data_IF_985505379866
#
_entry.id   IF_985505379866
#
_cell.length_a   1.000
_cell.length_b   1.000
_cell.length_c   1.000
_cell.angle_alpha   90.00
_cell.angle_beta   90.00
_cell.angle_gamma   90.00
#
_symmetry.space_group_name_H-M   'P 1'
#
loop_
_entity.id
_entity.type
_entity.pdbx_description
1 polymer ?
#
# COMPACT_ATOMS: atom_id res chain seq x y z
N UNK A 1 -13.06 5.26 -3.48
CA UNK A 1 -13.99 4.48 -4.11
C UNK A 1 -15.26 3.45 -3.63
N UNK A 2 -16.23 3.54 -4.22
CA UNK A 2 -17.23 2.31 -3.52
C UNK A 2 -17.54 1.34 -4.36
N UNK A 3 -17.49 0.13 -3.52
CA UNK A 3 -17.48 -1.12 -4.61
C UNK A 3 -19.19 -2.01 -3.78
N UNK A 4 -19.30 -2.81 -4.65
CA UNK A 4 -20.34 -4.00 -4.14
C UNK A 4 -19.70 -5.42 -4.55
N UNK A 5 -20.27 -6.55 -3.54
CA UNK A 5 -19.74 -7.51 -3.79
C UNK A 5 -20.65 -8.11 -4.78
N UNK A 6 -20.48 -8.94 -6.10
CA UNK A 6 -21.84 -9.63 -6.74
C UNK A 6 -21.28 -11.04 -6.26
N UNK A 7 -22.08 -11.50 -5.66
CA UNK A 7 -22.01 -13.02 -5.44
C UNK A 7 -22.64 -13.56 -6.60
N UNK A 8 -21.89 -14.33 -7.27
CA UNK A 8 -22.40 -15.35 -8.00
C UNK A 8 -22.66 -17.01 -7.58
N UNK A 9 -24.07 -17.48 -7.63
CA UNK A 9 -23.86 -18.98 -6.98
C UNK A 9 -24.23 -19.94 -8.15
N UNK A 10 -22.62 -20.34 -8.15
CA UNK A 10 -22.58 -21.67 -9.11
C UNK A 10 -22.33 -23.18 -8.35
N UNK A 11 -23.58 -23.62 -8.20
CA UNK A 11 -24.02 -24.85 -8.58
C UNK A 11 -22.93 -25.88 -8.26
N UNK A 12 -22.32 -26.51 -7.08
CA UNK A 12 -20.99 -27.40 -7.39
C UNK A 12 -19.67 -26.93 -6.82
N UNK A 13 -19.56 -27.26 -6.11
CA UNK A 13 -17.63 -27.23 -5.33
C UNK A 13 -17.72 -26.06 -4.58
N UNK A 14 -18.42 -25.22 -3.72
CA UNK A 14 -17.79 -24.85 -2.21
C UNK A 14 -17.16 -23.51 -2.37
N UNK A 15 -16.76 -22.57 -3.17
CA UNK A 15 -15.82 -21.56 -3.19
C UNK A 15 -16.63 -20.10 -3.83
N UNK A 16 -17.10 -19.46 -3.09
CA UNK A 16 -17.72 -18.15 -3.67
C UNK A 16 -16.63 -17.54 -4.68
N UNK A 17 -16.89 -17.13 -5.84
CA UNK A 17 -16.10 -16.06 -6.65
C UNK A 17 -16.99 -14.91 -6.18
N UNK A 18 -16.54 -13.85 -5.48
CA UNK A 18 -16.92 -12.83 -4.94
C UNK A 18 -15.63 -11.85 -6.35
N UNK A 19 -17.45 -11.23 -6.80
CA UNK A 19 -16.89 -10.07 -7.93
C UNK A 19 -16.98 -8.56 -7.44
N UNK A 20 -16.09 -7.88 -7.68
CA UNK A 20 -16.11 -6.53 -7.03
C UNK A 20 -16.41 -5.45 -8.37
N UNK A 21 -18.26 -4.99 -7.86
CA UNK A 21 -18.55 -3.94 -8.78
C UNK A 21 -18.78 -2.52 -8.56
N UNK A 22 -17.82 -1.62 -9.41
CA UNK A 22 -17.53 -0.85 -8.87
C UNK A 22 -18.71 0.41 -8.99
N UNK A 23 -19.18 1.13 -8.03
CA UNK A 23 -20.21 1.68 -8.12
C UNK A 23 -20.31 3.83 -8.22
N UNK A 24 -19.12 3.74 -7.33
CA UNK A 24 -18.73 5.38 -7.21
C UNK A 24 -17.19 5.47 -6.97
N UNK A 25 -16.64 6.07 -7.82
CA UNK A 25 -15.62 6.85 -7.38
C UNK A 25 -16.01 8.74 -7.31
N UNK A 26 -14.94 8.96 -6.09
CA UNK A 26 -14.99 10.61 -5.50
C UNK A 26 -13.09 10.50 -5.32
N UNK A 27 -12.97 12.31 -6.40
CA UNK A 27 -11.22 12.67 -5.89
C UNK A 27 -11.91 13.03 -4.48
N UNK A 28 -10.42 12.88 -3.63
CA UNK A 28 -10.61 13.48 -2.50
C UNK A 28 -9.94 14.74 -2.49
N UNK A 29 -10.27 15.93 -2.03
CA UNK A 29 -9.42 16.99 -2.02
C UNK A 29 -9.11 18.15 -0.76
N UNK A 30 -7.95 17.72 -0.36
CA UNK A 30 -7.68 17.97 1.10
C UNK A 30 -6.15 18.54 1.13
N UNK A 31 -6.20 20.05 0.95
CA UNK A 31 -5.14 20.64 0.93
C UNK A 31 -3.63 20.63 1.76
N UNK A 32 -4.16 20.21 3.29
CA UNK A 32 -3.41 20.06 4.33
C UNK A 32 -2.96 19.07 4.54
N UNK A 33 -3.50 17.23 4.25
CA UNK A 33 -2.92 16.75 3.49
C UNK A 33 -1.91 16.41 2.66
N UNK A 34 -2.09 17.42 1.62
CA UNK A 34 -1.55 17.09 0.29
C UNK A 34 -0.31 17.88 0.54
N UNK A 35 -0.39 18.73 1.28
CA UNK A 35 0.68 19.56 2.07
C UNK A 35 1.65 18.60 2.34
N UNK A 36 1.19 18.43 3.62
CA UNK A 36 1.92 17.31 4.17
C UNK A 36 2.37 15.91 3.30
N UNK A 37 2.11 15.51 2.73
CA UNK A 37 2.53 14.47 1.75
C UNK A 37 3.91 15.00 0.83
N UNK A 38 3.67 15.85 0.13
CA UNK A 38 4.67 16.59 -0.86
C UNK A 38 5.81 17.55 0.28
N UNK A 39 5.48 17.52 1.88
CA UNK A 39 6.75 17.57 2.22
C UNK A 39 7.47 16.13 2.82
N UNK A 40 6.69 15.11 3.00
CA UNK A 40 7.48 13.62 3.06
C UNK A 40 7.73 13.33 1.63
N UNK A 41 7.27 13.69 0.26
CA UNK A 41 7.78 13.30 -0.47
C UNK A 41 9.28 13.95 -0.66
N UNK A 42 9.14 14.93 -0.56
CA UNK A 42 10.83 15.90 -0.45
C UNK A 42 11.36 15.01 0.31
N UNK A 43 11.55 14.62 1.37
CA UNK A 43 12.68 13.99 2.24
C UNK A 43 13.25 12.78 1.78
N UNK A 44 12.09 11.57 0.32
CA UNK A 44 12.25 10.93 -0.30
C UNK A 44 13.91 10.86 -1.21
N UNK A 45 13.65 12.25 -2.03
CA UNK A 45 14.58 12.97 -2.49
C UNK A 45 15.90 12.83 -2.45
N UNK A 46 15.78 14.31 -1.02
CA UNK A 46 16.74 14.44 -0.33
C UNK A 46 17.48 13.40 0.25
N UNK A 47 17.04 11.94 0.26
CA UNK A 47 17.50 10.60 1.07
C UNK A 47 18.22 10.40 -0.19
N UNK A 48 17.49 10.08 -1.60
CA UNK A 48 18.61 9.73 -2.98
C UNK A 48 19.79 10.34 -3.37
N UNK A 49 19.38 11.61 -3.35
CA UNK A 49 20.52 12.75 -3.02
C UNK A 49 22.05 12.08 -2.29
N UNK A 50 21.48 11.89 -1.23
CA UNK A 50 22.19 11.92 -0.04
C UNK A 50 23.15 10.67 0.05
N UNK A 51 22.63 9.53 -0.78
CA UNK A 51 23.55 7.85 -0.99
C UNK A 51 23.96 8.27 -2.51
N UNK A 52 23.60 9.23 -3.02
CA UNK A 52 24.11 9.04 -4.76
C UNK A 52 23.84 7.91 -5.56
N UNK A 53 22.65 7.57 -5.09
CA UNK A 53 22.22 6.83 -5.95
C UNK A 53 20.94 6.62 -5.54
N UNK A 54 19.65 6.50 -7.04
CA UNK A 54 18.64 6.04 -6.87
C UNK A 54 17.93 4.96 -6.02
N UNK A 55 17.21 4.96 -5.57
CA UNK A 55 16.60 3.54 -4.79
C UNK A 55 16.36 2.33 -6.18
N UNK A 56 16.35 1.05 -5.92
CA UNK A 56 16.20 0.11 -6.41
C UNK A 56 14.35 -0.09 -7.13
N UNK A 57 13.93 -0.05 -8.15
CA UNK A 57 12.42 -0.11 -8.22
C UNK A 57 11.97 -1.37 -8.10
N UNK A 58 11.14 -1.52 -7.46
CA UNK A 58 10.44 -2.42 -6.67
C UNK A 58 10.76 -3.96 -7.28
N UNK A 59 10.71 -3.96 -8.83
CA UNK A 59 11.01 -4.82 -9.65
C UNK A 59 12.19 -5.56 -9.82
N UNK A 60 13.25 -4.14 -9.79
CA UNK A 60 14.76 -4.76 -9.25
C UNK A 60 14.88 -5.13 -8.06
N UNK A 61 14.04 -5.02 -6.93
CA UNK A 61 14.12 -5.31 -5.59
C UNK A 61 14.57 -6.60 -5.22
N UNK A 62 15.39 -7.08 -4.63
CA UNK A 62 15.71 -8.86 -4.66
C UNK A 62 14.81 -9.47 -3.76
N UNK A 63 14.51 -10.51 -4.21
CA UNK A 63 13.37 -11.08 -3.84
C UNK A 63 12.07 -10.21 -4.27
N UNK A 64 11.50 -9.58 -5.04
CA UNK A 64 10.49 -9.13 -6.28
C UNK A 64 10.37 -10.00 -6.71
N UNK A 65 8.97 -10.32 -7.44
CA UNK A 65 8.52 -10.85 -8.72
C UNK A 65 8.53 -10.33 -9.57
N UNK A 66 8.01 -9.07 -9.53
CA UNK A 66 7.87 -8.18 -10.79
C UNK A 66 7.63 -6.49 -10.34
N UNK A 67 7.37 -5.91 -11.39
CA UNK A 67 6.75 -4.01 -10.93
C UNK A 67 5.30 -4.11 -10.51
N UNK A 68 4.99 -3.33 -9.27
CA UNK A 68 3.87 -2.98 -8.64
C UNK A 68 2.25 -2.96 -9.97
N UNK A 69 1.72 -4.05 -9.94
CA UNK A 69 0.54 -4.34 -10.93
C UNK A 69 0.01 -2.86 -11.42
N UNK A 70 -0.72 -2.07 -10.38
CA UNK A 70 -1.16 -0.59 -10.51
C UNK A 70 -0.21 0.09 -11.70
N UNK A 71 0.77 -0.23 -11.44
CA UNK A 71 1.59 -0.03 -12.31
C UNK A 71 1.97 0.19 -14.05
N UNK A 72 1.90 -1.08 -13.92
CA UNK A 72 1.99 -1.70 -15.34
C UNK A 72 0.21 -1.65 -15.92
N UNK A 73 -0.58 -1.77 -15.39
CA UNK A 73 -1.87 -1.74 -15.89
C UNK A 73 -2.31 0.33 -15.95
N UNK A 74 -1.53 0.84 -15.36
CA UNK A 74 -1.65 2.39 -15.86
C UNK A 74 -0.56 2.81 -16.49
N UNK A 75 -0.20 1.94 -17.14
CA UNK A 75 1.09 2.57 -17.96
C UNK A 75 0.39 3.06 -19.28
N UNK A 76 1.17 4.67 -19.58
CA UNK A 76 0.31 5.30 -20.49
C UNK A 76 -0.64 6.81 -20.12
N UNK A 77 -1.33 6.11 -18.51
CA UNK A 77 -2.21 7.18 -18.59
C UNK A 77 -1.50 8.29 -17.89
N UNK A 78 -2.42 9.20 -18.18
CA UNK A 78 -2.10 10.71 -17.06
C UNK A 78 -2.22 10.69 -16.10
N UNK A 79 -2.89 9.56 -15.00
CA UNK A 79 -2.59 9.60 -13.76
C UNK A 79 -1.08 9.23 -12.98
N UNK A 80 -0.28 8.77 -14.12
CA UNK A 80 1.24 8.40 -13.48
C UNK A 80 2.13 9.33 -14.17
N UNK A 81 1.54 10.49 -14.66
CA UNK A 81 2.29 11.49 -15.01
C UNK A 81 3.07 12.24 -13.73
N UNK A 82 2.43 12.40 -12.79
CA UNK A 82 2.99 13.10 -11.41
C UNK A 82 3.52 12.19 -10.42
N UNK A 83 3.39 10.66 -10.82
CA UNK A 83 4.22 9.91 -9.35
C UNK A 83 5.65 9.56 -10.60
N UNK A 84 6.62 9.79 -9.23
CA UNK A 84 7.62 9.92 -9.30
C UNK A 84 8.56 8.44 -9.16
N UNK A 85 9.20 7.33 -10.55
CA UNK A 85 9.97 6.43 -10.08
C UNK A 85 10.92 6.26 -9.23
N UNK A 86 11.97 7.22 -9.29
CA UNK A 86 12.85 7.82 -8.66
C UNK A 86 13.06 7.16 -7.27
N UNK A 87 11.59 7.60 -6.32
CA UNK A 87 11.84 7.60 -4.80
C UNK A 87 10.00 6.29 -4.47
N UNK A 88 10.10 5.01 -6.08
CA UNK A 88 9.08 4.04 -5.88
C UNK A 88 7.56 4.89 -5.30
N UNK A 89 7.11 5.96 -5.69
CA UNK A 89 6.35 6.70 -6.34
C UNK A 89 5.07 5.57 -6.56
N UNK A 90 3.97 5.20 -6.00
CA UNK A 90 2.85 4.27 -6.81
C UNK A 90 1.78 4.66 -6.32
N UNK A 91 0.67 4.41 -6.98
CA UNK A 91 -0.59 4.04 -6.94
C UNK A 91 -1.12 2.90 -6.30
N UNK A 92 -1.94 2.42 -5.05
CA UNK A 92 -1.91 1.37 -4.34
C UNK A 92 -3.75 1.69 -3.55
N UNK A 93 -3.63 0.61 -3.69
CA UNK A 93 -5.41 0.48 -2.97
C UNK A 93 -5.12 0.13 -0.87
N UNK A 94 -5.85 1.35 -0.67
CA UNK A 94 -6.02 1.16 0.92
C UNK A 94 -7.35 0.89 1.17
N UNK A 95 -7.93 -0.55 1.43
CA UNK A 95 -8.73 -0.84 1.93
C UNK A 95 -9.21 -0.90 3.74
N UNK A 96 -10.27 -0.61 4.21
CA UNK A 96 -10.56 -0.34 5.30
C UNK A 96 -12.12 -0.15 5.69
N UNK A 97 -11.93 -0.28 7.23
CA UNK A 97 -13.60 -0.35 7.73
C UNK A 97 -14.38 0.84 7.49
N UNK A 98 -15.51 0.50 7.40
CA UNK A 98 -16.84 1.70 7.18
C UNK A 98 -16.61 3.44 8.63
N UNK A 99 -15.73 2.78 9.73
CA UNK A 99 -16.08 3.16 10.76
C UNK A 99 -15.07 4.32 10.90
N UNK A 100 -14.12 4.05 10.08
CA UNK A 100 -12.40 4.46 9.62
C UNK A 100 -12.31 5.24 8.72
N UNK A 101 -13.10 5.27 7.73
CA UNK A 101 -12.93 6.44 6.25
C UNK A 101 -12.72 7.65 6.39
N UNK A 102 -13.64 8.13 7.55
CA UNK A 102 -13.99 9.49 7.73
C UNK A 102 -12.76 9.89 8.07
N UNK A 103 -12.38 9.14 9.52
CA UNK A 103 -10.78 9.59 10.19
C UNK A 103 -9.49 9.59 9.01
N UNK A 104 -9.57 8.52 8.04
CA UNK A 104 -8.41 8.53 7.15
C UNK A 104 -8.27 10.03 6.05
N UNK A 105 -9.60 10.16 5.72
CA UNK A 105 -10.27 11.13 5.03
C UNK A 105 -9.72 12.57 5.61
N UNK A 106 -9.57 13.12 6.73
CA UNK A 106 -9.54 14.18 7.60
C UNK A 106 -8.49 14.09 8.15
N UNK A 107 -7.61 13.10 8.55
CA UNK A 107 -6.24 13.42 9.25
C UNK A 107 -5.34 12.75 8.44
N UNK A 108 -5.37 11.44 7.14
CA UNK A 108 -4.80 11.12 6.55
C UNK A 108 -4.60 9.26 7.27
N UNK A 109 -3.59 8.68 6.80
CA UNK A 109 -3.33 7.45 7.04
C UNK A 109 -2.07 7.43 7.99
N UNK A 110 -2.39 6.85 9.79
CA UNK A 110 -1.83 6.65 10.47
C UNK A 110 -1.42 5.33 11.20
N UNK A 111 -0.24 5.01 10.99
CA UNK A 111 0.49 3.66 11.38
C UNK A 111 -0.28 3.05 13.00
N UNK A 112 -0.13 4.37 13.70
CA UNK A 112 -0.77 4.22 15.05
C UNK A 112 -1.96 3.94 15.40
N UNK A 113 -2.64 3.93 14.17
CA UNK A 113 -4.41 3.56 14.32
C UNK A 113 -4.48 1.80 13.61
N UNK A 114 -3.01 1.25 13.50
CA UNK A 114 -2.65 -0.18 12.41
C UNK A 114 -3.75 -0.95 13.52
N UNK A 115 -4.43 -2.13 13.38
CA UNK A 115 -4.45 -3.03 13.96
C UNK A 115 -3.48 -4.00 14.34
N UNK A 116 -3.72 -4.74 15.36
CA UNK A 116 -2.77 -5.27 16.06
C UNK A 116 -2.10 -6.52 15.83
N UNK A 117 -2.81 -7.37 14.94
CA UNK A 117 -3.21 -8.27 13.80
C UNK A 117 -1.95 -8.68 12.85
N UNK A 118 -1.69 -7.33 12.59
CA UNK A 118 -0.97 -7.20 11.35
C UNK A 118 0.13 -7.96 10.92
N UNK A 119 0.36 -8.61 10.01
CA UNK A 119 0.86 -9.85 9.17
C UNK A 119 2.46 -9.46 8.93
N UNK A 120 2.59 -8.16 8.82
CA UNK A 120 4.37 -7.77 8.86
C UNK A 120 4.69 -6.58 9.56
N UNK A 121 3.84 -6.23 10.62
CA UNK A 121 4.15 -5.39 12.03
C UNK A 121 3.49 -4.41 11.91
N UNK A 122 3.45 -3.15 12.66
CA UNK A 122 2.18 -2.09 13.06
C UNK A 122 2.69 -1.24 11.75
N UNK A 123 1.26 -0.85 10.96
CA UNK A 123 1.65 -0.05 9.90
C UNK A 123 0.39 0.15 9.06
N UNK A 124 0.91 1.19 7.96
CA UNK A 124 -0.32 1.19 6.75
C UNK A 124 -0.16 0.29 5.89
N UNK A 125 -1.13 -0.42 5.38
CA UNK A 125 -1.40 -1.51 4.24
C UNK A 125 -1.66 -0.94 2.96
N UNK A 126 -1.32 -1.46 2.26
CA UNK A 126 -1.99 -1.23 0.86
C UNK A 126 -1.68 -2.00 0.16
N UNK A 127 -2.19 -2.39 -0.96
CA UNK A 127 -1.99 -3.53 -1.92
C UNK A 127 -1.78 -2.94 -3.69
N UNK A 128 -1.28 -3.52 -4.39
CA UNK A 128 -1.36 -3.72 -5.71
C UNK A 128 -2.62 -3.75 -6.16
N UNK A 129 -3.47 -4.39 -5.56
CA UNK A 129 -4.97 -5.31 -6.27
C UNK A 129 -6.23 -4.74 -5.54
N UNK A 130 -7.21 -4.25 -5.99
CA UNK A 130 -8.22 -4.46 -5.53
C UNK A 130 -9.13 -5.00 -4.36
N UNK A 131 -8.70 -5.99 -5.42
CA UNK A 131 -9.18 -8.36 -4.37
C UNK A 131 -8.52 -8.40 -3.34
N UNK A 132 -7.21 -7.88 -3.39
CA UNK A 132 -6.51 -7.84 -1.35
C UNK A 132 -6.82 -6.65 -0.31
N UNK A 133 -6.92 -5.75 -1.04
CA UNK A 133 -7.09 -4.39 -0.35
C UNK A 133 -8.93 -4.79 0.12
N UNK A 134 -9.84 -5.37 -0.17
CA UNK A 134 -11.08 -5.77 -0.28
C UNK A 134 -11.14 -6.63 1.16
N UNK A 135 -10.01 -7.33 1.33
CA UNK A 135 -9.99 -8.08 2.16
C UNK A 135 -10.18 -7.46 4.18
N UNK A 136 -9.75 -6.18 3.92
CA UNK A 136 -9.68 -5.20 5.03
C UNK A 136 -10.83 -4.20 5.27
N UNK A 137 -11.85 -4.42 4.09
CA UNK A 137 -13.36 -3.97 4.09
C UNK A 137 -14.00 -4.67 4.70
N UNK A 138 -15.01 -4.15 5.57
CA UNK A 138 -16.19 -4.65 6.08
C UNK A 138 -17.62 -4.74 5.06
N UNK A 139 -18.06 -5.60 5.21
CA UNK A 139 -19.66 -5.98 4.47
C UNK A 139 -20.59 -4.80 5.49
N UNK A 140 -20.52 -3.47 4.67
CA UNK A 140 -21.28 -3.09 5.35
C UNK A 140 -22.73 -2.37 3.87
N UNK A 141 -23.83 -2.05 4.43
CA UNK A 141 -25.05 -2.13 4.20
C UNK A 141 -25.28 -0.32 2.74
N UNK A 142 -23.99 -0.12 2.84
CA UNK A 142 -23.51 1.01 2.35
C UNK A 142 -22.55 0.67 1.52
N UNK A 143 -21.81 -0.68 0.85
CA UNK A 143 -21.07 -0.83 -0.04
C UNK A 143 -19.61 -1.09 0.74
N UNK A 144 -18.82 -1.44 -0.08
CA UNK A 144 -17.26 -1.42 0.62
C UNK A 144 -16.36 0.27 0.14
N UNK A 145 -15.92 0.54 0.81
CA UNK A 145 -15.00 1.71 0.36
C UNK A 145 -13.70 1.25 0.62
N UNK A 146 -13.04 1.68 -0.06
CA UNK A 146 -11.55 1.09 -0.43
C UNK A 146 -11.16 3.30 -1.08
N UNK A 147 -9.97 3.32 -0.89
CA UNK A 147 -9.00 4.33 -1.58
C UNK A 147 -8.08 3.82 -2.19
N UNK A 148 -8.24 4.88 -3.20
CA UNK A 148 -6.73 4.29 -4.65
C UNK A 148 -5.61 5.69 -3.74
N UNK A 149 -4.79 5.50 -3.33
CA UNK A 149 -3.63 6.27 -2.57
C UNK A 149 -2.26 6.36 -3.11
N UNK A 150 -1.95 7.32 -3.25
CA UNK A 150 -0.51 7.82 -3.98
C UNK A 150 0.40 7.35 -2.47
N UNK A 151 1.45 6.31 -2.83
CA UNK A 151 2.44 6.11 -1.70
C UNK A 151 4.26 6.02 -2.28
N UNK A 152 4.97 6.78 -1.62
CA UNK A 152 6.51 6.72 -1.52
C UNK A 152 6.69 5.65 -0.95
N UNK A 153 7.07 4.62 -1.68
CA UNK A 153 7.77 3.52 -0.71
C UNK A 153 9.31 3.35 -0.73
N UNK A 154 9.94 4.33 -1.13
CA UNK A 154 11.81 4.87 -0.96
C UNK A 154 12.79 3.71 -1.42
N UNK A 155 12.95 3.48 -0.59
CA UNK A 155 14.12 2.30 -0.28
C UNK A 155 13.11 1.05 0.41
N UNK A 156 12.90 0.12 -0.20
CA UNK A 156 11.59 -1.09 -0.09
C UNK A 156 12.55 -2.70 0.57
N UNK A 157 12.08 -2.86 1.55
CA UNK A 157 12.42 -4.34 2.37
C UNK A 157 11.31 -4.99 1.67
N UNK A 158 11.96 -6.05 0.82
CA UNK A 158 11.21 -7.43 0.21
C UNK A 158 11.31 -8.52 1.53
N UNK A 159 10.01 -8.79 2.25
CA UNK A 159 10.33 -9.95 2.59
C UNK A 159 8.60 -10.79 2.04
N UNK A 160 9.29 -12.67 2.46
CA UNK A 160 8.62 -13.52 1.77
C UNK A 160 8.36 -14.71 3.25
N UNK A 161 8.15 -13.71 4.59
CA UNK A 161 7.75 -14.56 5.56
C UNK A 161 7.19 -13.29 6.36
N UNK A 162 5.96 -13.75 7.08
CA UNK A 162 5.20 -13.11 8.62
C UNK A 162 6.38 -12.08 9.44
N UNK A 163 6.70 -11.04 9.15
CA UNK A 163 7.08 -10.24 10.43
C UNK A 163 6.66 -9.65 11.43
N UNK A 164 6.93 -9.05 12.55
CA UNK A 164 6.54 -8.13 14.02
C UNK A 164 7.16 -6.78 13.70
N UNK A 165 7.49 -5.85 13.09
CA UNK A 165 8.11 -4.94 12.57
C UNK A 165 7.38 -3.63 13.09
N UNK A 166 7.93 -3.08 14.15
CA UNK A 166 7.64 -1.85 14.24
C UNK A 166 8.21 -0.78 13.43
N UNK A 167 8.82 -0.82 12.57
CA UNK A 167 9.62 0.16 11.35
C UNK A 167 9.84 -0.98 10.60
N UNK A 168 10.66 0.02 8.88
CA UNK A 168 11.03 -1.27 8.20
C UNK A 168 12.81 -1.35 8.91
N UNK A 169 13.38 -2.66 8.56
CA UNK A 169 14.24 -2.89 9.19
C UNK A 169 15.51 -2.47 8.98
N UNK A 170 16.46 -2.53 9.57
CA UNK A 170 18.04 -1.86 9.16
C UNK A 170 18.15 -2.49 7.83
N UNK A 171 19.20 -2.01 7.29
CA UNK A 171 19.74 -2.27 5.84
C UNK A 171 21.00 -3.74 5.94
N UNK A 172 21.56 -3.65 7.06
CA UNK A 172 22.69 -4.49 7.25
C UNK A 172 21.80 -5.67 8.17
N UNK A 173 21.44 -5.91 8.81
CA UNK A 173 21.24 -6.54 9.75
C UNK A 173 19.42 -7.15 9.79
N UNK A 174 18.96 -6.41 8.93
CA UNK A 174 17.23 -6.94 9.09
C UNK A 174 16.73 -6.75 10.35
N UNK A 175 16.91 -6.31 11.31
CA UNK A 175 16.35 -5.81 12.64
C UNK A 175 15.69 -4.56 12.76
N UNK A 176 14.32 -4.59 12.79
CA UNK A 176 13.75 -3.02 13.26
C UNK A 176 14.18 -2.46 14.59
N UNK A 177 14.51 -3.19 15.19
CA UNK A 177 15.74 -2.46 16.45
C UNK A 177 16.59 -3.36 16.53
N UNK A 178 17.60 -2.47 15.92
CA UNK A 178 19.37 -2.14 16.15
C UNK A 178 19.50 -0.93 17.34
N UNK A 179 21.07 -1.60 17.96
CA UNK A 179 21.66 -0.25 18.23
C UNK A 179 22.89 0.19 17.02
N UNK A 180 22.36 -0.53 15.99
CA UNK A 180 23.43 -0.04 14.76
C UNK A 180 23.45 1.25 14.23
N UNK A 181 24.60 2.04 13.47
CA UNK A 181 24.84 3.06 13.22
C UNK A 181 24.51 3.26 11.55
N UNK A 182 23.33 2.22 11.02
CA UNK A 182 23.01 1.82 9.78
C UNK A 182 21.83 2.17 9.51
N UNK A 183 21.78 2.83 8.12
CA UNK A 183 20.44 3.43 7.35
C UNK A 183 19.36 2.17 7.58
N UNK A 184 18.27 2.07 7.63
CA UNK A 184 17.05 2.01 7.34
C UNK A 184 15.82 1.64 6.00
N UNK A 185 15.80 0.64 5.82
CA UNK A 185 14.70 0.72 4.31
C UNK A 185 13.71 1.68 5.35
N UNK A 186 12.51 2.20 4.00
CA UNK A 186 11.91 2.80 4.49
C UNK A 186 10.78 2.26 4.05
N UNK A 187 10.20 1.37 3.65
CA UNK A 187 9.17 0.61 3.74
C UNK A 187 9.49 -1.23 3.64
N UNK A 188 8.37 -1.48 3.77
CA UNK A 188 7.78 -3.20 3.78
C UNK A 188 7.22 -4.05 2.79
N UNK A 189 7.77 -4.31 2.03
CA UNK A 189 6.59 -5.06 0.68
C UNK A 189 6.78 -6.96 1.02
N UNK A 190 5.12 -7.60 1.11
CA UNK A 190 5.90 -8.57 0.96
C UNK A 190 5.07 -9.14 -0.38
N UNK A 191 5.96 -9.93 -1.10
CA UNK A 191 6.27 -10.22 -2.34
C UNK A 191 5.05 -11.87 -2.12
N UNK A 192 4.21 -12.47 -2.98
CA UNK A 192 3.62 -13.47 -3.04
C UNK A 192 2.33 -13.68 -3.71
N UNK A 193 1.48 -15.02 -4.04
CA UNK A 193 0.51 -15.02 -4.44
C UNK A 193 -0.59 -15.23 -2.76
N UNK A 194 -1.36 -14.00 -3.02
CA UNK A 194 -2.43 -14.01 -2.20
C UNK A 194 -3.31 -14.89 -2.79
N UNK A 195 -4.18 -15.87 -1.72
CA UNK A 195 -5.13 -16.51 -1.80
C UNK A 195 -6.11 -15.62 -1.36
N UNK A 196 -6.79 -15.21 -2.35
CA UNK A 196 -8.07 -14.59 -2.35
C UNK A 196 -8.72 -15.32 -1.57
N UNK A 197 -9.85 -14.39 -0.88
CA UNK A 197 -11.02 -14.98 -0.12
C UNK A 197 -11.91 -15.46 -1.05
#
# INVERSE_FOLDING_TARGET
MTWERETKFFFGLGRRAKKLRLTKIQRIENLQLYKEYAQERQKFFDKALKNDVPFHTVGQTRYSSGEVKTQEILFGNPLLSDTVPEINEHYLFHGTSHKNIESVLSQGLDNRLAGPLAKFGAGVYAAESSTKADEYTDDSDVGLKMLLVRICLGDVFVCNRRTNFSRAPCKSCSKDRCTCNHGFYDSVMADGESRFR
#
